data_IF_445507658936
#
_entry.id   IF_445507658936
#
_cell.length_a   1.000
_cell.length_b   1.000
_cell.length_c   1.000
_cell.angle_alpha   90.00
_cell.angle_beta   90.00
_cell.angle_gamma   90.00
#
_symmetry.space_group_name_H-M   'P 1'
#
loop_
_entity.id
_entity.type
_entity.pdbx_description
1 polymer ?
#
# COMPACT_ATOMS: atom_id res chain seq x y z
N UNK A 1 -25.29 -10.91 12.58
CA UNK A 1 -25.53 -9.74 13.80
C UNK A 1 -24.53 -8.69 13.55
N UNK A 2 -25.37 -7.57 13.30
CA UNK A 2 -24.63 -6.36 13.05
C UNK A 2 -24.26 -5.86 14.13
N UNK A 3 -23.08 -5.51 14.91
CA UNK A 3 -22.90 -4.53 16.36
C UNK A 3 -22.94 -3.50 16.14
N UNK A 4 -23.75 -2.41 16.60
CA UNK A 4 -23.94 -1.17 15.94
C UNK A 4 -22.36 -0.50 16.22
N UNK A 5 -22.56 0.80 15.55
CA UNK A 5 -21.27 1.64 15.23
C UNK A 5 -21.45 2.66 16.27
N UNK A 6 -22.57 2.76 17.13
CA UNK A 6 -22.75 3.33 17.87
C UNK A 6 -22.13 3.27 19.66
N UNK A 7 -21.66 2.64 19.92
CA UNK A 7 -21.02 1.38 21.22
C UNK A 7 -19.51 1.09 21.04
N UNK A 8 -18.80 1.72 20.45
CA UNK A 8 -16.78 1.37 20.49
C UNK A 8 -16.09 2.05 20.78
N UNK A 9 -15.74 2.41 22.22
CA UNK A 9 -14.26 3.15 22.18
C UNK A 9 -13.17 2.63 21.48
N UNK A 10 -12.31 3.13 20.70
CA UNK A 10 -11.25 2.95 20.16
C UNK A 10 -10.22 2.44 21.50
N UNK A 11 -9.97 1.19 21.52
CA UNK A 11 -8.65 0.91 22.44
C UNK A 11 -7.80 1.71 22.25
N UNK A 12 -7.26 2.66 23.56
CA UNK A 12 -6.20 3.42 23.58
C UNK A 12 -4.87 3.50 22.49
N UNK A 13 -4.46 1.80 22.25
CA UNK A 13 -3.60 1.67 21.71
C UNK A 13 -3.57 1.39 20.25
N UNK A 14 -4.89 1.56 19.67
CA UNK A 14 -5.08 1.72 18.59
C UNK A 14 -5.23 3.33 17.63
N UNK A 15 -5.91 4.04 18.39
CA UNK A 15 -5.43 5.58 18.88
C UNK A 15 -4.42 6.24 18.65
N UNK A 16 -3.65 6.01 19.87
CA UNK A 16 -2.24 5.97 19.76
C UNK A 16 -1.56 5.54 19.08
N UNK A 17 -1.69 4.75 18.20
CA UNK A 17 -0.79 3.96 16.79
C UNK A 17 -1.59 4.90 15.62
N UNK A 18 -2.82 5.04 15.55
CA UNK A 18 -2.92 6.33 14.10
C UNK A 18 -2.41 7.70 14.74
N UNK A 19 -2.37 8.21 15.82
CA UNK A 19 -1.97 9.67 16.65
C UNK A 19 -0.51 9.56 16.27
N UNK A 20 0.14 8.62 16.59
CA UNK A 20 1.65 8.57 16.57
C UNK A 20 1.86 8.65 14.89
N UNK A 21 1.36 7.92 14.18
CA UNK A 21 1.74 7.61 12.59
C UNK A 21 1.39 8.92 12.24
N UNK A 22 0.00 9.79 12.35
CA UNK A 22 -0.58 11.01 12.53
C UNK A 22 0.33 12.05 13.06
N UNK A 23 1.38 11.81 13.95
CA UNK A 23 2.47 12.46 14.84
C UNK A 23 3.42 12.43 13.69
N UNK A 24 4.80 11.03 13.27
CA UNK A 24 5.12 11.12 12.93
C UNK A 24 4.43 12.15 11.19
N UNK A 25 3.59 11.85 10.56
CA UNK A 25 2.91 12.79 9.21
C UNK A 25 2.66 13.94 9.38
N UNK A 26 2.16 14.47 10.65
CA UNK A 26 2.54 16.11 10.68
C UNK A 26 3.85 16.44 10.82
N UNK A 27 4.71 16.31 11.37
CA UNK A 27 6.24 16.40 11.18
C UNK A 27 6.22 16.70 9.60
N UNK A 28 6.05 17.32 9.34
CA UNK A 28 6.62 18.00 7.54
C UNK A 28 8.05 18.95 8.38
N UNK A 29 8.83 18.11 8.09
CA UNK A 29 10.29 19.01 8.18
C UNK A 29 10.21 20.14 6.94
N UNK A 30 9.75 21.03 8.15
CA UNK A 30 9.63 23.04 7.37
C UNK A 30 11.30 22.88 6.57
N UNK A 31 12.57 22.12 6.58
CA UNK A 31 13.53 22.92 6.32
C UNK A 31 13.68 22.50 4.93
N UNK A 32 14.30 23.53 4.24
CA UNK A 32 14.76 24.03 2.94
C UNK A 32 15.11 23.07 2.00
N UNK A 33 14.29 22.59 1.14
CA UNK A 33 15.43 21.68 -0.10
C UNK A 33 16.49 22.39 -0.47
N UNK A 34 17.30 21.48 -0.53
CA UNK A 34 19.05 22.16 -1.12
C UNK A 34 18.92 22.38 -2.79
N UNK A 35 19.82 23.46 -3.21
CA UNK A 35 19.78 23.98 -3.76
C UNK A 35 20.41 23.14 -4.81
N UNK A 36 20.06 23.13 -6.58
CA UNK A 36 20.30 22.47 -7.39
C UNK A 36 19.90 20.86 -7.40
N UNK A 37 18.59 20.49 -6.31
CA UNK A 37 18.05 19.15 -6.86
C UNK A 37 16.83 19.57 -8.28
N UNK A 38 16.43 18.97 -9.61
CA UNK A 38 16.02 19.14 -10.68
C UNK A 38 13.99 18.99 -9.97
N UNK A 39 13.59 20.13 -9.92
CA UNK A 39 12.24 19.98 -9.44
C UNK A 39 11.42 18.92 -9.85
N UNK A 40 11.67 18.10 -8.79
CA UNK A 40 10.36 16.98 -8.78
C UNK A 40 9.39 17.05 -9.19
N UNK A 41 8.65 16.32 -9.94
CA UNK A 41 7.01 16.65 -10.54
C UNK A 41 6.07 16.42 -8.83
N UNK A 42 5.14 17.23 -8.50
CA UNK A 42 4.52 17.13 -7.88
C UNK A 42 3.42 15.71 -7.14
N UNK A 43 3.38 15.05 -8.36
CA UNK A 43 2.52 13.42 -8.13
C UNK A 43 3.77 13.01 -7.41
N UNK A 44 5.24 13.39 -7.74
CA UNK A 44 6.30 11.98 -7.38
C UNK A 44 6.22 12.60 -5.74
N UNK A 45 6.45 13.69 -5.29
CA UNK A 45 6.18 13.58 -3.61
C UNK A 45 4.62 13.38 -3.05
N UNK A 46 3.46 13.11 -4.27
CA UNK A 46 2.40 12.63 -3.49
C UNK A 46 2.52 11.14 -3.47
N UNK A 47 3.11 10.64 -4.75
CA UNK A 47 3.35 8.63 -4.72
C UNK A 47 4.03 8.49 -3.54
N UNK A 48 5.36 9.33 -3.28
CA UNK A 48 5.99 8.93 -1.88
C UNK A 48 5.54 9.06 -1.15
N UNK A 49 5.24 10.29 -0.20
CA UNK A 49 4.24 9.79 0.92
C UNK A 49 3.59 9.08 1.26
N UNK A 50 2.33 8.47 -0.17
CA UNK A 50 1.20 7.94 0.14
C UNK A 50 1.80 6.18 0.36
N UNK A 51 3.09 5.83 -0.48
CA UNK A 51 3.60 4.57 -0.09
C UNK A 51 4.65 4.25 0.46
N UNK A 52 5.34 5.96 1.60
CA UNK A 52 5.46 5.71 2.82
C UNK A 52 4.51 5.35 3.91
N UNK A 53 3.56 5.87 4.21
CA UNK A 53 2.63 6.00 5.18
C UNK A 53 1.90 4.64 5.12
N UNK A 54 1.48 3.49 3.72
CA UNK A 54 1.19 2.23 3.98
C UNK A 54 2.15 1.29 4.38
N UNK A 55 3.28 2.12 4.34
CA UNK A 55 4.43 0.53 4.91
C UNK A 55 4.75 1.60 6.44
N UNK A 56 4.37 2.39 6.73
CA UNK A 56 4.52 2.82 8.32
C UNK A 56 3.28 2.03 8.79
N UNK A 57 2.13 2.02 7.94
CA UNK A 57 0.94 1.76 8.62
C UNK A 57 0.93 0.36 9.10
N UNK A 58 1.84 0.05 7.44
CA UNK A 58 2.01 -1.70 7.68
C UNK A 58 2.76 -2.18 8.41
N UNK A 59 4.06 -1.52 8.65
CA UNK A 59 4.85 -2.13 10.03
C UNK A 59 3.67 -1.75 11.74
N UNK A 60 3.17 -1.17 11.93
CA UNK A 60 2.40 -0.75 13.02
C UNK A 60 1.37 -1.95 13.32
N UNK A 61 0.57 -2.25 12.41
CA UNK A 61 -0.64 -3.26 12.43
C UNK A 61 0.00 -4.72 12.17
N UNK A 62 1.48 -5.12 11.17
CA UNK A 62 2.34 -6.35 11.73
C UNK A 62 2.46 -6.58 13.25
N UNK A 63 3.13 -5.98 14.00
CA UNK A 63 3.39 -5.91 15.06
C UNK A 63 2.14 -6.05 16.62
N UNK A 64 1.12 -4.77 15.85
CA UNK A 64 0.05 -4.16 16.49
C UNK A 64 -0.63 -5.24 16.88
N UNK A 65 -1.09 -6.17 16.14
CA UNK A 65 -2.30 -7.50 16.11
C UNK A 65 -1.91 -8.47 16.90
N UNK A 66 -1.16 -8.47 17.35
CA UNK A 66 0.03 -9.81 18.38
C UNK A 66 -0.37 -9.28 19.60
N UNK A 67 -0.42 -7.86 19.96
CA UNK A 67 -0.98 -7.32 21.31
C UNK A 67 -2.01 -7.52 22.07
N UNK A 68 -2.78 -8.04 22.88
CA UNK A 68 -3.80 -8.02 23.62
C UNK A 68 -4.72 -6.84 23.59
N UNK A 69 -4.24 -5.48 23.59
CA UNK A 69 -4.39 -4.15 23.52
C UNK A 69 -4.93 -4.08 22.23
N UNK A 70 -4.70 -4.28 21.51
CA UNK A 70 -4.92 -4.00 19.43
C UNK A 70 -6.45 -4.39 19.51
N UNK A 71 -6.68 -3.20 18.58
CA UNK A 71 -8.04 -3.61 18.65
C UNK A 71 -8.69 -4.72 17.38
N UNK A 72 -9.00 -5.72 18.23
CA UNK A 72 -8.48 -7.62 17.27
C UNK A 72 -9.62 -7.22 16.07
N UNK A 73 -10.65 -6.37 15.56
CA UNK A 73 -11.66 -5.89 14.17
C UNK A 73 -10.88 -5.20 13.56
N UNK A 74 -9.75 -5.02 13.51
CA UNK A 74 -8.55 -4.42 12.71
C UNK A 74 -7.71 -5.30 12.29
N UNK A 75 -7.89 -6.85 12.72
CA UNK A 75 -7.05 -7.56 12.54
C UNK A 75 -7.13 -8.23 10.94
N UNK A 76 -6.44 -9.12 10.15
CA UNK A 76 -7.02 -9.45 9.26
C UNK A 76 -8.51 -10.60 9.12
N UNK A 77 -9.17 -10.40 8.14
CA UNK A 77 -10.68 -11.53 8.14
C UNK A 77 -10.28 -12.67 7.79
N UNK A 78 -11.01 -13.59 8.27
CA UNK A 78 -10.51 -14.73 7.65
C UNK A 78 -10.85 -15.42 6.64
N UNK A 79 -12.14 -14.92 6.29
CA UNK A 79 -12.88 -14.91 4.65
C UNK A 79 -13.33 -14.08 4.34
N UNK A 80 -13.98 -12.93 4.83
CA UNK A 80 -14.38 -11.66 4.32
C UNK A 80 -14.79 -10.52 5.44
N UNK A 81 -14.93 -9.27 4.79
CA UNK A 81 -15.44 -8.42 5.51
C UNK A 81 -14.55 -7.32 5.71
N UNK A 82 -14.86 -6.12 5.88
CA UNK A 82 -13.86 -5.24 6.61
C UNK A 82 -12.93 -4.75 6.96
N UNK A 83 -11.20 -4.53 6.93
CA UNK A 83 -10.45 -4.65 7.83
C UNK A 83 -9.20 -3.97 8.21
N UNK A 84 -8.50 -3.06 8.68
CA UNK A 84 -7.21 -2.30 8.32
C UNK A 84 -6.90 -3.45 7.90
N UNK A 85 -5.74 -4.39 8.54
CA UNK A 85 -4.98 -5.26 7.76
C UNK A 85 -5.33 -5.86 6.58
N UNK A 86 -6.71 -5.47 6.22
CA UNK A 86 -6.54 -6.27 4.78
C UNK A 86 -6.97 -5.76 3.47
N UNK A 87 -6.55 -4.04 3.78
CA UNK A 87 -6.44 -3.13 3.21
C UNK A 87 -4.91 -3.55 2.41
N UNK A 88 -4.05 -3.85 3.17
CA UNK A 88 -2.62 -3.83 2.91
C UNK A 88 -2.08 -4.22 1.95
N UNK A 89 -2.57 -5.33 1.03
CA UNK A 89 -1.92 -5.88 -0.45
C UNK A 89 -2.59 -5.59 -1.02
N UNK A 90 -3.75 -4.81 -1.23
CA UNK A 90 -4.50 -4.60 -2.17
C UNK A 90 -3.91 -2.89 -2.63
N UNK A 91 -3.36 -1.98 -1.41
CA UNK A 91 -2.89 -0.81 -0.94
C UNK A 91 -1.28 -0.43 -2.07
N UNK A 92 -0.79 -1.97 -1.29
CA UNK A 92 0.61 -2.06 -1.86
C UNK A 92 0.69 -2.47 -3.82
N UNK A 93 -0.55 -3.40 -4.41
CA UNK A 93 -0.54 -3.22 -5.57
C UNK A 93 -0.37 -1.68 -6.11
N UNK A 94 -2.00 -0.91 -5.68
CA UNK A 94 -2.09 0.16 -6.42
C UNK A 94 -1.03 0.96 -6.36
N UNK A 95 0.18 0.83 -5.11
CA UNK A 95 1.05 1.96 -5.06
C UNK A 95 1.92 1.44 -5.79
N UNK A 96 2.26 -0.09 -6.38
CA UNK A 96 3.21 -0.34 -7.08
C UNK A 96 2.89 -0.30 -8.64
N UNK A 97 1.38 -0.11 -9.02
CA UNK A 97 0.50 -0.13 -10.25
C UNK A 97 0.85 1.42 -10.42
N UNK A 98 0.41 3.11 -9.60
CA UNK A 98 0.56 3.99 -9.87
C UNK A 98 2.16 4.37 -10.07
N UNK A 99 3.58 3.60 -9.37
CA UNK A 99 4.19 3.74 -9.64
C UNK A 99 5.25 3.15 -10.53
N UNK A 100 4.74 2.83 -11.48
CA UNK A 100 4.88 1.93 -12.40
C UNK A 100 5.38 2.46 -13.99
N UNK A 101 6.31 2.21 -14.63
CA UNK A 101 6.98 2.86 -15.97
C UNK A 101 5.21 3.29 -16.47
N UNK A 102 4.68 1.94 -16.95
CA UNK A 102 3.26 2.13 -17.65
C UNK A 102 2.47 3.20 -17.57
N UNK A 103 2.51 3.19 -15.73
CA UNK A 103 1.88 4.65 -15.40
C UNK A 103 2.15 5.78 -15.57
N UNK A 104 3.22 6.01 -16.08
CA UNK A 104 4.30 7.32 -16.35
C UNK A 104 3.94 7.79 -17.36
N UNK A 105 3.46 6.71 -18.52
CA UNK A 105 3.73 6.72 -19.86
C UNK A 105 5.18 6.37 -20.42
N UNK A 106 6.24 5.13 -19.94
CA UNK A 106 7.12 4.62 -20.31
C UNK A 106 6.77 2.79 -20.61
N UNK A 107 7.54 2.31 -21.61
CA UNK A 107 7.49 1.23 -22.16
C UNK A 107 7.36 0.02 -20.32
N UNK A 108 6.88 -0.86 -20.82
CA UNK A 108 6.86 -1.89 -19.83
C UNK A 108 8.17 -2.30 -19.25
N UNK A 109 8.72 -2.12 -17.78
CA UNK A 109 10.44 -3.00 -17.83
C UNK A 109 9.94 -4.31 -16.96
N UNK A 110 10.70 -5.30 -17.37
CA UNK A 110 10.76 -6.49 -17.44
C UNK A 110 11.53 -6.17 -16.06
N UNK A 111 11.14 -6.98 -14.38
CA UNK A 111 11.73 -6.95 -13.35
C UNK A 111 10.85 -7.38 -12.23
N UNK A 112 10.93 -8.52 -12.16
CA UNK A 112 9.91 -9.71 -10.84
C UNK A 112 10.83 -10.64 -10.43
N UNK A 113 11.87 -10.62 -11.20
CA UNK A 113 13.05 -11.56 -10.16
C UNK A 113 13.17 -11.50 -8.86
N UNK A 114 13.72 -10.46 -8.12
CA UNK A 114 14.01 -10.07 -6.62
C UNK A 114 12.76 -10.37 -5.71
N UNK A 115 11.59 -10.27 -6.40
CA UNK A 115 10.08 -10.51 -5.80
C UNK A 115 10.31 -11.73 -6.01
N UNK A 116 10.34 -12.47 -6.59
CA UNK A 116 10.59 -14.05 -6.87
C UNK A 116 11.14 -15.12 -5.95
N UNK A 117 12.56 -14.34 -6.08
CA UNK A 117 13.73 -14.63 -5.18
C UNK A 117 12.83 -14.65 -3.70
N UNK A 118 12.64 -13.58 -3.11
CA UNK A 118 12.28 -13.38 -1.81
C UNK A 118 10.91 -13.90 -1.60
N UNK A 119 10.35 -14.09 -2.56
CA UNK A 119 8.89 -15.08 -1.84
C UNK A 119 9.42 -17.00 -1.99
N UNK A 120 10.46 -17.51 -2.77
CA UNK A 120 11.36 -18.56 -2.40
C UNK A 120 11.87 -18.24 -1.18
N UNK A 121 12.55 -17.24 -0.96
CA UNK A 121 13.25 -17.61 0.15
C UNK A 121 12.45 -17.00 1.84
N UNK A 122 10.77 -16.85 1.87
CA UNK A 122 9.81 -16.49 2.73
C UNK A 122 9.66 -18.65 2.66
N UNK A 123 9.41 -18.96 1.74
CA UNK A 123 8.75 -20.89 1.49
C UNK A 123 10.10 -21.37 2.28
N UNK A 124 11.24 -21.40 2.25
CA UNK A 124 12.12 -21.95 2.84
C UNK A 124 12.53 -21.93 4.20
N UNK A 125 11.96 -20.48 4.80
CA UNK A 125 11.89 -19.79 6.22
C UNK A 125 10.76 -20.31 6.73
N UNK A 126 9.82 -20.04 6.24
CA UNK A 126 8.52 -20.74 6.92
C UNK A 126 8.59 -22.60 7.30
N UNK A 127 9.16 -23.09 6.04
CA UNK A 127 9.15 -24.23 6.34
C UNK A 127 10.15 -24.88 7.18
N UNK A 128 11.14 -24.10 7.43
CA UNK A 128 12.27 -24.45 8.02
C UNK A 128 12.12 -24.06 9.86
N UNK A 129 11.55 -23.05 9.60
CA UNK A 129 10.95 -22.37 11.41
C UNK A 129 9.85 -22.93 11.99
N UNK A 130 9.59 -24.44 11.30
CA UNK A 130 8.03 -24.95 11.54
C UNK A 130 6.88 -23.85 11.43
N UNK A 131 6.73 -22.46 11.28
CA UNK A 131 5.76 -21.37 11.35
C UNK A 131 4.74 -21.76 10.93
N UNK A 132 3.54 -21.67 11.86
CA UNK A 132 2.43 -21.67 11.05
C UNK A 132 2.16 -20.39 10.39
N UNK A 133 2.01 -20.56 9.31
CA UNK A 133 0.85 -19.94 8.08
C UNK A 133 -0.15 -20.08 8.05
N UNK A 134 -0.94 -19.36 8.07
CA UNK A 134 -2.55 -19.68 8.08
C UNK A 134 -2.82 -19.81 5.92
N UNK A 135 -2.81 -21.09 5.84
CA UNK A 135 -2.46 -21.35 4.83
C UNK A 135 -3.88 -21.15 3.80
N UNK A 136 -5.54 -20.79 3.91
CA UNK A 136 -6.36 -19.85 3.85
C UNK A 136 -6.03 -18.67 3.34
N UNK A 137 -4.81 -17.98 3.53
CA UNK A 137 -4.39 -16.71 2.78
C UNK A 137 -4.07 -16.61 1.47
N UNK A 138 -3.38 -17.70 1.47
CA UNK A 138 -2.68 -17.77 0.34
C UNK A 138 -2.85 -19.16 -0.76
N UNK A 139 -1.92 -20.00 0.47
CA UNK A 139 -1.82 -21.30 0.33
C UNK A 139 -0.75 -21.95 1.09
N UNK A 140 -0.57 -23.27 0.57
CA UNK A 140 0.95 -23.73 1.11
C UNK A 140 1.76 -23.00 1.17
N UNK A 141 1.99 -23.09 -0.06
CA UNK A 141 3.31 -22.39 -0.63
C UNK A 141 3.05 -21.12 -1.22
N UNK A 142 2.20 -20.58 -1.48
CA UNK A 142 1.89 -19.00 -1.94
C UNK A 142 2.19 -18.31 -1.30
N UNK A 143 2.56 -16.97 -1.10
CA UNK A 143 2.42 -15.77 -0.60
C UNK A 143 2.75 -14.20 -0.98
N UNK A 144 2.40 -13.36 -1.03
CA UNK A 144 2.39 -11.99 -0.75
C UNK A 144 3.77 -11.73 -2.18
N UNK A 145 4.83 -11.96 -1.68
CA UNK A 145 6.10 -12.07 -2.93
C UNK A 145 5.44 -12.30 -4.52
N UNK A 146 5.21 -13.65 -4.39
CA UNK A 146 4.47 -14.06 -5.40
C UNK A 146 3.08 -13.81 -5.78
N UNK A 147 2.06 -13.21 -5.35
CA UNK A 147 1.07 -12.81 -5.94
C UNK A 147 1.41 -10.99 -6.40
N UNK A 148 2.63 -10.12 -5.72
CA UNK A 148 2.61 -9.11 -6.55
C UNK A 148 4.09 -9.46 -8.01
N UNK A 149 5.02 -10.69 -7.83
CA UNK A 149 5.66 -11.02 -9.09
C UNK A 149 5.14 -11.18 -9.85
N UNK A 150 4.01 -12.34 -9.76
CA UNK A 150 2.97 -12.27 -10.94
C UNK A 150 1.82 -11.63 -11.77
N UNK A 151 1.43 -11.00 -10.75
CA UNK A 151 0.60 -9.59 -10.67
C UNK A 151 1.34 -9.11 -12.07
N UNK A 152 2.37 -8.32 -11.89
CA UNK A 152 3.50 -7.58 -12.44
C UNK A 152 3.69 -8.18 -13.84
N UNK A 153 4.14 -9.75 -13.58
CA UNK A 153 4.34 -10.15 -14.98
C UNK A 153 3.27 -10.61 -15.72
N UNK A 154 1.90 -10.61 -15.35
CA UNK A 154 0.68 -11.02 -16.12
C UNK A 154 0.30 -9.02 -16.58
N UNK A 155 1.14 -8.15 -16.18
CA UNK A 155 0.40 -6.83 -16.26
C UNK A 155 1.31 -6.70 -17.12
N UNK A 156 2.96 -7.10 -17.73
CA UNK A 156 3.71 -6.44 -18.50
C UNK A 156 3.56 -7.50 -19.90
N UNK A 157 2.53 -8.68 -19.78
CA UNK A 157 2.57 -9.65 -20.81
C UNK A 157 1.03 -8.78 -21.39
N UNK A 158 0.53 -8.44 -20.53
CA UNK A 158 -1.17 -7.60 -21.45
C UNK A 158 -0.61 -6.54 -21.91
N UNK A 159 0.09 -5.63 -21.37
CA UNK A 159 1.08 -4.80 -22.14
C UNK A 159 1.67 -4.46 -23.36
N UNK A 160 2.32 -6.01 -23.51
CA UNK A 160 3.45 -6.55 -24.84
C UNK A 160 2.01 -6.54 -25.67
N UNK A 161 0.89 -7.22 -25.36
CA UNK A 161 0.00 -7.56 -26.47
C UNK A 161 -1.21 -6.06 -26.87
N UNK A 162 -1.82 -5.59 -25.57
CA UNK A 162 -2.38 -5.09 -25.92
C UNK A 162 -2.26 -3.12 -25.73
N UNK A 163 -2.61 -2.14 -26.59
CA UNK A 163 -2.18 -1.03 -25.89
C UNK A 163 -2.23 -0.45 -24.97
N UNK A 164 -1.99 0.70 -24.20
CA UNK A 164 -2.02 1.29 -23.08
C UNK A 164 -3.42 2.29 -22.69
N UNK A 165 -4.17 2.30 -24.20
CA UNK A 165 -5.38 3.42 -23.52
C UNK A 165 -6.45 2.54 -23.21
N UNK A 166 -5.86 0.65 -23.85
CA UNK A 166 -7.65 -0.07 -23.46
C UNK A 166 -7.40 -0.52 -21.89
N UNK A 167 -6.23 -0.11 -21.10
CA UNK A 167 -6.20 -1.06 -19.61
C UNK A 167 -7.50 -0.87 -18.85
N UNK A 168 -8.09 0.60 -18.59
CA UNK A 168 -8.89 0.27 -17.54
C UNK A 168 -10.35 -0.55 -18.42
N UNK A 169 -10.53 -0.54 -19.55
CA UNK A 169 -11.55 -1.41 -20.44
C UNK A 169 -11.19 -2.84 -19.89
N UNK A 170 -10.04 -3.55 -20.22
CA UNK A 170 -9.66 -4.92 -20.15
C UNK A 170 -9.27 -5.17 -18.63
N UNK A 171 -8.78 -3.89 -17.53
CA UNK A 171 -9.13 -4.02 -16.30
C UNK A 171 -10.49 -4.51 -15.67
N UNK A 172 -11.84 -3.52 -16.12
CA UNK A 172 -13.54 -3.37 -15.90
C UNK A 172 -13.47 -4.87 -16.27
N UNK A 173 -13.46 -5.42 -17.44
CA UNK A 173 -13.37 -6.41 -18.36
C UNK A 173 -13.22 -8.12 -17.38
N UNK A 174 -11.66 -7.44 -17.09
CA UNK A 174 -11.20 -8.44 -15.67
C UNK A 174 -11.94 -8.97 -14.87
N UNK A 175 -12.48 -7.64 -14.11
CA UNK A 175 -13.02 -7.66 -12.77
C UNK A 175 -14.23 -8.22 -12.41
N UNK A 176 -15.29 -7.77 -13.31
CA UNK A 176 -16.38 -7.90 -13.95
C UNK A 176 -16.40 -9.64 -14.03
N UNK A 177 -15.56 -10.41 -14.83
CA UNK A 177 -15.64 -11.36 -15.68
C UNK A 177 -15.02 -12.36 -14.41
N UNK A 178 -14.16 -12.38 -13.51
CA UNK A 178 -13.40 -12.78 -12.34
C UNK A 178 -14.66 -12.77 -11.36
N UNK A 179 -15.51 -11.84 -10.97
CA UNK A 179 -16.84 -12.13 -10.48
C UNK A 179 -17.60 -12.38 -10.78
N UNK A 180 -18.01 -12.34 -12.09
CA UNK A 180 -19.30 -13.45 -12.93
C UNK A 180 -18.59 -14.97 -12.50
N UNK A 181 -17.10 -15.45 -12.71
CA UNK A 181 -16.56 -16.51 -12.68
C UNK A 181 -17.24 -17.18 -10.99
N UNK A 182 -16.25 -16.02 -10.29
CA UNK A 182 -16.62 -16.71 -8.85
C UNK A 182 -18.33 -16.71 -8.47
N UNK A 183 -19.27 -16.03 -8.90
CA UNK A 183 -20.75 -16.31 -8.92
C UNK A 183 -21.41 -17.20 -9.09
N UNK A 184 -21.24 -17.80 -10.83
CA UNK A 184 -21.97 -18.37 -11.90
C UNK A 184 -21.29 -20.11 -11.76
N UNK A 185 -20.12 -20.37 -11.25
CA UNK A 185 -19.04 -21.54 -11.23
C UNK A 185 -19.14 -21.92 -9.89
N UNK A 186 -18.70 -23.12 -10.01
CA UNK A 186 -18.22 -23.52 -8.74
C UNK A 186 -16.42 -23.91 -8.26
N UNK A 187 -15.89 -22.12 -8.87
CA UNK A 187 -14.78 -21.62 -8.29
C UNK A 187 -14.86 -21.33 -7.44
N UNK A 188 -15.75 -20.98 -6.39
CA UNK A 188 -15.86 -20.39 -5.18
C UNK A 188 -15.88 -21.54 -4.15
N UNK A 189 -17.08 -22.95 -4.38
CA UNK A 189 -16.54 -23.85 -3.93
C UNK A 189 -15.38 -24.17 -3.73
N UNK A 190 -14.90 -24.38 -5.03
CA UNK A 190 -13.17 -25.19 -4.84
C UNK A 190 -12.71 -24.49 -4.44
N UNK A 191 -12.62 -23.21 -3.88
CA UNK A 191 -11.75 -22.23 -3.35
C UNK A 191 -12.15 -22.20 -1.92
N UNK A 192 -13.22 -22.63 -1.34
CA UNK A 192 -13.53 -22.69 0.05
C UNK A 192 -13.29 -24.11 0.97
N UNK A 193 -13.12 -24.85 -0.09
CA UNK A 193 -13.06 -27.02 -0.15
C UNK A 193 -11.59 -26.72 0.79
N UNK A 194 -11.55 -27.66 1.54
CA UNK A 194 -10.03 -27.88 2.45
C UNK A 194 -9.08 -28.95 1.63
N UNK A 195 -9.70 -29.42 0.94
CA UNK A 195 -8.57 -30.22 -0.45
C UNK A 195 -7.29 -29.51 -1.00
N UNK A 196 -6.26 -30.15 -0.62
CA UNK A 196 -4.89 -29.09 -0.98
C UNK A 196 -4.09 -30.55 -1.81
N UNK A 197 -4.73 -31.69 -2.68
CA UNK A 197 -3.93 -32.50 -3.38
C UNK A 197 -3.58 -31.35 -4.54
N UNK A 198 -2.20 -31.71 -4.71
CA UNK A 198 -1.51 -31.35 -5.89
C UNK A 198 -1.28 -28.90 -5.34
N UNK A 199 -0.24 -29.26 -7.19
CA UNK A 199 -0.04 -28.15 -6.89
C UNK A 199 -1.02 -26.80 -6.86
N UNK A 200 -2.07 -26.84 -8.03
CA UNK A 200 -3.27 -26.06 -7.91
C UNK A 200 -3.86 -25.84 -6.73
N UNK A 201 -3.74 -27.02 -6.16
CA UNK A 201 -5.70 -27.16 -5.21
C UNK A 201 -4.46 -26.54 -3.57
N UNK A 202 -3.31 -26.96 -3.88
CA UNK A 202 -2.35 -26.65 -2.39
C UNK A 202 -2.23 -24.35 -2.31
N UNK A 203 -2.16 -23.77 -3.52
CA UNK A 203 -2.41 -22.49 -3.93
C UNK A 203 -3.52 -21.83 -4.44
N UNK A 204 -4.44 -22.48 -4.43
CA UNK A 204 -5.40 -22.14 -4.89
C UNK A 204 -5.85 -20.66 -4.76
N UNK A 205 -6.06 -20.43 -3.42
CA UNK A 205 -6.25 -18.66 -2.94
C UNK A 205 -5.31 -18.05 -3.76
N UNK A 206 -4.08 -18.17 -3.68
CA UNK A 206 -3.08 -17.27 -4.32
C UNK A 206 -2.82 -17.35 -5.86
N UNK A 207 -3.85 -18.11 -6.61
CA UNK A 207 -3.50 -18.37 -7.91
C UNK A 207 -4.76 -17.58 -8.23
N UNK A 208 -5.82 -17.65 -8.23
CA UNK A 208 -7.17 -17.28 -8.17
C UNK A 208 -7.53 -15.66 -8.19
N UNK A 209 -7.06 -15.58 -6.83
CA UNK A 209 -6.64 -13.73 -6.53
C UNK A 209 -5.76 -12.80 -7.32
N UNK A 210 -5.31 -13.73 -8.48
CA UNK A 210 -4.06 -13.19 -9.37
C UNK A 210 -5.03 -12.40 -10.34
N UNK A 211 -6.16 -12.90 -10.60
CA UNK A 211 -7.27 -12.78 -11.68
C UNK A 211 -7.76 -11.14 -11.19
N UNK A 212 -7.92 -10.89 -9.74
CA UNK A 212 -8.02 -9.08 -8.76
C UNK A 212 -7.33 -8.88 -8.89
N UNK A 213 -5.93 -8.96 -8.47
CA UNK A 213 -4.99 -8.24 -8.41
C UNK A 213 -4.41 -7.57 -9.90
N UNK A 214 -4.60 -8.67 -10.66
CA UNK A 214 -4.20 -7.74 -12.16
C UNK A 214 -5.25 -6.84 -12.99
N UNK A 215 -6.61 -6.96 -12.44
CA UNK A 215 -7.73 -5.88 -13.02
C UNK A 215 -7.12 -4.76 -12.07
N UNK A 216 -7.00 -4.63 -10.55
CA UNK A 216 -6.85 -3.96 -9.72
C UNK A 216 -5.73 -2.93 -10.55
N UNK A 217 -4.36 -3.16 -10.64
CA UNK A 217 -3.29 -3.03 -11.07
C UNK A 217 -3.95 -2.28 -12.38
N UNK A 218 -4.04 -2.80 -13.33
CA UNK A 218 -4.38 -1.99 -15.00
C UNK A 218 -5.54 -0.95 -14.24
N UNK A 219 -6.50 -1.09 -13.60
CA UNK A 219 -7.18 0.09 -13.39
C UNK A 219 -6.12 1.76 -12.90
N UNK A 220 -5.49 0.78 -12.12
CA UNK A 220 -5.05 1.96 -11.09
C UNK A 220 -3.82 2.10 -12.32
N UNK A 221 -3.32 1.52 -12.96
CA UNK A 221 -2.25 2.08 -14.01
C UNK A 221 -3.37 3.51 -14.91
N UNK A 222 -4.28 2.85 -14.91
CA UNK A 222 -5.17 4.05 -16.27
C UNK A 222 -5.30 5.23 -15.29
N UNK A 223 -5.72 5.07 -14.38
CA UNK A 223 -5.97 6.25 -13.61
C UNK A 223 -5.19 6.83 -13.08
N UNK A 224 -3.67 6.68 -12.92
CA UNK A 224 -2.56 7.07 -12.38
C UNK A 224 -2.14 7.90 -13.67
N UNK A 225 -2.34 7.31 -14.53
CA UNK A 225 -1.82 7.88 -16.14
C UNK A 225 -2.68 9.51 -16.61
N UNK A 226 -4.09 9.31 -15.86
CA UNK A 226 -5.05 10.04 -16.45
C UNK A 226 -4.78 11.08 -15.49
N UNK A 227 -4.92 10.94 -14.37
CA UNK A 227 -5.42 11.86 -13.35
C UNK A 227 -3.95 12.49 -12.76
N UNK A 228 -3.33 11.56 -12.07
CA UNK A 228 -2.06 12.30 -11.17
C UNK A 228 -1.00 12.47 -12.21
N UNK A 229 -0.43 12.11 -13.42
CA UNK A 229 0.85 12.33 -13.91
C UNK A 229 0.13 13.34 -15.52
N UNK A 230 -1.40 13.44 -16.11
CA UNK A 230 -2.13 14.50 -16.63
C UNK A 230 -1.88 16.02 -15.89
N UNK A 231 -1.62 16.26 -14.48
CA UNK A 231 -1.93 17.25 -14.09
C UNK A 231 -0.84 18.54 -14.36
N UNK A 232 -1.01 19.67 -14.27
CA UNK A 232 -0.16 20.63 -15.11
C UNK A 232 0.00 22.12 -14.42
N UNK A 233 -1.24 22.23 -14.07
CA UNK A 233 -1.69 23.46 -13.46
C UNK A 233 -2.56 23.55 -12.03
N UNK A 234 -2.30 24.43 -11.16
CA UNK A 234 -3.23 24.17 -9.89
C UNK A 234 -4.70 23.91 -10.37
N UNK A 235 -5.09 24.43 -11.63
CA UNK A 235 -6.88 24.28 -12.00
C UNK A 235 -6.64 22.60 -12.67
N UNK A 236 -6.11 22.03 -12.68
CA UNK A 236 -6.02 20.35 -13.18
C UNK A 236 -6.15 19.62 -11.59
N UNK A 237 -4.74 20.21 -10.43
CA UNK A 237 -5.10 19.44 -9.50
C UNK A 237 -6.40 19.48 -8.37
N UNK A 238 -6.61 20.53 -9.25
CA UNK A 238 -7.84 20.50 -8.24
C UNK A 238 -9.62 20.04 -8.83
N UNK A 239 -9.54 19.97 -10.37
CA UNK A 239 -10.25 19.53 -11.14
C UNK A 239 -9.79 18.01 -10.68
N UNK A 240 -8.74 17.69 -10.47
CA UNK A 240 -8.45 15.83 -10.15
C UNK A 240 -8.77 15.91 -8.92
N UNK A 241 -8.62 16.65 -7.94
CA UNK A 241 -9.62 16.38 -6.36
C UNK A 241 -11.10 16.25 -6.43
N UNK A 242 -11.42 16.83 -7.57
CA UNK A 242 -13.24 16.78 -7.48
C UNK A 242 -13.45 15.59 -8.01
N UNK A 243 -12.70 15.19 -9.30
CA UNK A 243 -13.24 13.92 -10.34
C UNK A 243 -12.87 12.94 -9.24
N UNK A 244 -11.41 12.66 -8.99
CA UNK A 244 -11.27 11.60 -7.74
C UNK A 244 -12.04 11.36 -6.70
N UNK A 245 -12.62 12.21 -6.15
CA UNK A 245 -13.30 12.52 -5.21
C UNK A 245 -15.05 11.44 -5.09
N UNK A 246 -14.96 11.96 -6.82
CA UNK A 246 -16.51 11.48 -7.21
C UNK A 246 -16.55 10.07 -7.62
N UNK A 247 -15.17 9.63 -8.14
CA UNK A 247 -15.05 8.35 -8.59
C UNK A 247 -14.85 7.21 -7.33
N UNK A 248 -14.03 8.16 -5.85
CA UNK A 248 -14.34 7.19 -4.86
C UNK A 248 -15.38 7.05 -4.13
N UNK A 249 -16.13 8.31 -3.99
CA UNK A 249 -18.06 7.93 -3.09
C UNK A 249 -18.07 7.15 -3.78
N UNK A 250 -18.58 7.47 -5.33
CA UNK A 250 -19.00 6.38 -6.20
C UNK A 250 -18.99 4.62 -6.11
N UNK A 251 -17.33 4.49 -6.15
CA UNK A 251 -16.48 3.45 -5.71
C UNK A 251 -17.03 3.04 -4.88
N UNK A 252 -17.03 3.59 -3.60
CA UNK A 252 -17.38 3.37 -1.82
C UNK A 252 -18.84 3.00 -2.06
N UNK A 253 -19.86 3.41 -2.53
CA UNK A 253 -21.26 3.72 -2.34
C UNK A 253 -21.56 2.05 -3.06
N UNK A 254 -20.66 1.66 -4.26
CA UNK A 254 -20.93 0.57 -5.53
C UNK A 254 -20.76 -0.74 -4.75
N UNK A 255 -18.83 -0.67 -3.76
CA UNK A 255 -18.55 -1.69 -2.90
C UNK A 255 -19.70 -1.68 -1.74
N UNK A 256 -20.04 -1.18 -1.07
CA UNK A 256 -21.39 -1.08 -0.05
C UNK A 256 -22.43 -1.90 -0.67
N UNK A 257 -23.00 -1.74 -1.58
CA UNK A 257 -24.46 -2.17 -2.47
C UNK A 257 -23.82 -3.81 -2.57
N UNK A 258 -22.30 -3.76 -3.56
CA UNK A 258 -21.96 -5.18 -3.56
C UNK A 258 -21.88 -5.79 -2.16
N UNK A 259 -21.43 -5.58 -1.30
CA UNK A 259 -20.54 -6.14 -0.19
C UNK A 259 -22.59 -6.60 0.41
N UNK A 260 -23.27 -5.75 0.45
CA UNK A 260 -24.65 -6.49 1.03
C UNK A 260 -25.47 -7.18 0.29
N UNK A 261 -25.80 -7.18 -1.23
CA UNK A 261 -26.42 -7.69 -1.86
C UNK A 261 -25.84 -9.01 -2.97
N UNK A 262 -24.61 -9.10 -2.91
CA UNK A 262 -23.71 -9.53 -4.45
C UNK A 262 -22.70 -10.54 -3.42
N UNK A 263 -21.46 -10.08 -3.19
CA UNK A 263 -20.86 -10.73 -2.35
C UNK A 263 -19.91 -10.17 -1.72
N UNK A 264 -19.65 -10.65 -0.19
CA UNK A 264 -19.16 -10.26 0.86
C UNK A 264 -17.73 -9.76 0.45
N UNK A 265 -16.74 -8.42 0.78
CA UNK A 265 -15.61 -8.14 0.31
C UNK A 265 -14.69 -9.32 0.75
N UNK A 266 -13.86 -9.36 0.09
CA UNK A 266 -12.77 -10.74 0.84
C UNK A 266 -11.51 -10.69 -0.40
N UNK A 267 -10.42 -9.69 0.67
CA UNK A 267 -9.29 -9.97 0.34
C UNK A 267 -8.48 -11.16 0.12
N UNK A 268 -8.61 -12.50 0.64
CA UNK A 268 -8.47 -13.96 0.19
C UNK A 268 -8.97 -14.07 -1.41
N UNK A 269 -9.71 -14.08 -1.71
CA UNK A 269 -9.90 -13.69 -3.28
C UNK A 269 -9.95 -12.77 -4.05
N UNK A 270 -9.52 -11.72 -3.59
CA UNK A 270 -9.22 -10.49 -4.32
C UNK A 270 -10.28 -10.11 -5.32
N UNK A 271 -11.58 -10.22 -4.80
CA UNK A 271 -12.83 -10.74 -6.02
C UNK A 271 -13.06 -8.94 -5.64
N UNK A 272 -14.27 -8.66 -7.04
CA UNK A 272 -14.63 -7.46 -7.51
C UNK A 272 -14.79 -5.98 -6.25
N UNK A 273 -15.57 -6.27 -5.39
CA UNK A 273 -16.00 -5.26 -4.12
C UNK A 273 -14.29 -5.67 -3.36
N UNK A 274 -13.73 -6.19 -3.13
CA UNK A 274 -12.61 -5.81 -2.52
C UNK A 274 -11.42 -4.89 -3.32
N UNK A 275 -11.56 -5.01 -4.55
CA UNK A 275 -10.50 -4.55 -5.43
C UNK A 275 -11.31 -3.17 -5.77
N UNK A 276 -12.43 -2.87 -6.20
CA UNK A 276 -13.49 -1.64 -5.65
C UNK A 276 -13.11 -0.72 -4.57
N UNK A 277 -13.13 -1.76 -3.28
CA UNK A 277 -12.95 -0.65 -1.93
C UNK A 277 -11.36 -0.32 -2.13
N UNK A 278 -10.26 -1.15 -2.29
CA UNK A 278 -8.74 -1.21 -2.10
C UNK A 278 -8.54 0.45 -3.48
N UNK A 279 -8.96 0.22 -4.58
CA UNK A 279 -8.99 1.07 -4.99
C UNK A 279 -9.57 2.61 -4.92
N UNK A 280 -10.39 2.66 -4.21
CA UNK A 280 -10.77 3.98 -3.36
C UNK A 280 -10.29 4.03 -2.32
N UNK A 281 -9.78 3.12 -1.58
CA UNK A 281 -8.68 3.75 -0.52
C UNK A 281 -7.42 4.19 -0.94
N UNK A 282 -7.01 3.60 -2.24
CA UNK A 282 -5.94 4.92 -2.67
C UNK A 282 -6.10 5.78 -3.09
N UNK A 283 -7.62 6.09 -4.26
CA UNK A 283 -7.82 7.60 -4.55
C UNK A 283 -7.86 8.37 -3.50
N UNK A 284 -8.48 8.01 -2.00
CA UNK A 284 -8.92 8.43 -1.33
C UNK A 284 -7.33 9.34 -0.64
N UNK A 285 -6.46 8.03 -0.34
CA UNK A 285 -4.97 8.54 0.16
C UNK A 285 -4.59 9.70 -0.91
N UNK A 286 -4.68 9.52 -2.13
CA UNK A 286 -3.77 10.44 -2.77
C UNK A 286 -5.00 12.05 -2.72
N UNK A 287 -5.85 12.06 -2.71
CA UNK A 287 -6.49 13.05 -2.34
C UNK A 287 -6.41 13.79 -1.20
N UNK A 288 -5.80 13.15 -0.48
CA UNK A 288 -5.61 13.83 1.18
C UNK A 288 -4.36 14.37 0.69
N UNK A 289 -3.14 13.42 0.08
CA UNK A 289 -2.01 14.46 -0.08
C UNK A 289 -2.03 15.53 -1.24
N UNK A 290 -2.83 15.53 -1.80
CA UNK A 290 -3.01 16.21 -2.88
C UNK A 290 -3.14 17.68 -2.43
N UNK A 291 -4.27 17.49 -1.57
CA UNK A 291 -5.04 18.57 -0.73
C UNK A 291 -4.04 19.63 0.52
N UNK A 292 -3.29 17.59 1.67
CA UNK A 292 -2.28 18.99 1.75
C UNK A 292 -0.93 19.41 1.52
N UNK A 293 -0.83 19.33 0.02
CA UNK A 293 0.31 19.96 -0.88
C UNK A 293 -0.35 21.23 -1.38
N UNK A 294 -1.85 20.99 -1.38
CA UNK A 294 -2.21 22.40 -1.90
C UNK A 294 -2.57 23.83 -0.53
N UNK A 295 -2.76 22.82 0.75
CA UNK A 295 -2.96 23.37 1.37
C UNK A 295 -1.23 24.39 1.90
N UNK A 296 -0.11 23.19 1.75
CA UNK A 296 1.10 24.34 1.72
C UNK A 296 1.37 25.06 1.23
N UNK A 297 1.04 25.09 -0.01
CA UNK A 297 1.29 26.03 -1.11
C UNK A 297 0.67 27.64 -0.39
N UNK A 298 -1.25 27.17 0.01
CA UNK A 298 -1.65 28.46 0.13
C UNK A 298 -1.47 28.76 1.53
N UNK A 299 -1.25 28.45 2.64
CA UNK A 299 -0.64 28.46 3.98
C UNK A 299 0.61 29.12 4.03
N UNK A 300 1.77 29.19 2.59
CA UNK A 300 3.24 29.39 2.33
C UNK A 300 3.01 31.19 2.98
N UNK A 301 3.78 31.52 4.31
CA UNK A 301 4.22 32.63 4.48
C UNK A 301 4.98 33.83 3.48
N UNK A 302 4.62 35.13 3.85
CA UNK A 302 4.99 35.69 3.01
C UNK A 302 6.98 35.85 2.68
N UNK A 303 7.43 35.59 1.27
CA UNK A 303 9.27 35.97 1.09
C UNK A 303 9.75 34.43 0.75
N UNK A 304 8.67 33.26 0.45
CA UNK A 304 9.01 32.18 -0.43
C UNK A 304 8.11 32.20 -2.05
N UNK A 305 9.20 31.87 -2.86
CA UNK A 305 8.40 31.63 -4.66
C UNK A 305 7.74 30.15 -4.23
N UNK A 306 6.87 30.44 -4.92
CA UNK A 306 5.64 29.33 -5.18
C UNK A 306 5.58 28.85 -6.82
N UNK A 307 6.02 27.64 -7.53
CA UNK A 307 5.52 26.67 -8.40
C UNK A 307 4.47 26.18 -8.36
N UNK A 308 3.35 27.54 -8.34
CA UNK A 308 1.48 26.56 -8.50
C UNK A 308 1.44 25.47 -9.77
N UNK A 309 2.82 25.38 -10.72
CA UNK A 309 2.30 24.14 -11.75
C UNK A 309 2.71 23.09 -11.13
N UNK A 310 3.51 22.93 -10.02
CA UNK A 310 4.11 21.64 -9.11
C UNK A 310 4.08 21.63 -8.17
N UNK A 311 3.18 22.53 -7.53
CA UNK A 311 2.23 22.57 -5.86
C UNK A 311 3.27 22.68 -5.00
N UNK A 312 4.67 23.11 -5.31
CA UNK A 312 5.50 23.14 -4.77
C UNK A 312 6.04 24.92 -4.43
N UNK A 313 6.90 24.75 -3.04
CA UNK A 313 7.36 26.24 -2.66
C UNK A 313 8.79 26.10 -2.58
N UNK A 314 9.27 27.07 -3.70
CA UNK A 314 10.45 26.87 -4.02
C UNK A 314 11.31 28.18 -3.13
N UNK A 315 12.72 27.34 -2.68
CA UNK A 315 12.92 28.31 -1.41
C UNK A 315 13.91 29.29 -1.88
N UNK A 316 15.04 30.45 -1.52
CA UNK A 316 16.10 30.84 -1.91
C UNK A 316 16.85 30.73 -1.43
N UNK A 317 18.03 30.60 -1.78
CA UNK A 317 19.55 29.88 -1.59
C UNK A 317 20.00 30.60 -0.18
N UNK A 318 20.08 30.29 1.00
CA UNK A 318 20.90 31.03 1.74
C UNK A 318 22.01 29.60 2.57
N UNK A 319 22.88 30.06 2.30
CA UNK A 319 24.20 29.41 2.88
C UNK A 319 24.72 28.13 2.64
N UNK A 320 26.26 28.29 1.45
CA UNK A 320 27.43 27.97 1.95
C UNK A 320 27.86 26.13 2.74
N UNK A 321 27.37 25.42 2.73
CA UNK A 321 27.78 23.94 3.12
C UNK A 321 26.66 22.87 1.89
N UNK A 322 27.37 22.58 0.43
CA UNK A 322 26.90 22.01 -0.39
C UNK A 322 26.01 20.45 0.07
N UNK A 323 25.84 20.15 1.10
CA UNK A 323 24.78 19.13 1.66
C UNK A 323 23.29 19.56 1.24
N UNK A 324 22.99 18.18 0.17
CA UNK A 324 21.34 18.56 -0.59
C UNK A 324 20.41 18.04 0.38
N UNK A 325 20.09 18.64 1.38
CA UNK A 325 19.38 18.07 2.36
C UNK A 325 17.97 18.20 1.55
N UNK A 326 16.94 16.58 1.15
CA UNK A 326 15.72 16.75 0.45
C UNK A 326 14.56 16.81 1.77
N UNK A 327 13.86 17.82 1.41
CA UNK A 327 12.24 18.12 1.66
C UNK A 327 11.38 16.31 2.70
N UNK A 328 11.10 16.42 3.75
CA UNK A 328 11.23 15.73 4.59
C UNK A 328 11.47 14.30 3.97
N UNK A 329 12.67 14.23 4.94
CA UNK A 329 13.87 13.42 4.72
C UNK A 329 13.62 11.84 5.18
N UNK A 330 12.54 11.29 6.32
CA UNK A 330 12.14 10.08 6.42
C UNK A 330 11.38 9.78 5.51
N UNK A 331 10.23 10.32 4.46
CA UNK A 331 9.64 9.99 3.66
C UNK A 331 10.55 9.35 2.52
N UNK A 332 11.86 10.26 2.23
CA UNK A 332 12.24 9.46 0.87
C UNK A 332 13.15 8.42 1.60
N UNK A 333 13.88 8.83 2.59
CA UNK A 333 14.77 7.69 3.04
C UNK A 333 13.85 6.33 3.36
N UNK A 334 12.51 6.19 3.79
CA UNK A 334 11.26 5.04 3.44
C UNK A 334 11.52 4.87 2.12
N UNK A 335 10.93 5.44 1.41
CA UNK A 335 11.02 4.79 -0.10
C UNK A 335 12.18 4.59 -0.90
N UNK A 336 13.17 4.88 -0.53
CA UNK A 336 14.73 4.99 -1.37
C UNK A 336 15.10 3.46 -0.82
N UNK A 337 14.22 2.62 0.34
CA UNK A 337 14.23 1.18 0.67
C UNK A 337 13.37 0.47 1.01
N UNK A 338 12.49 0.48 0.30
CA UNK A 338 10.94 0.54 0.80
C UNK A 338 10.92 -0.88 1.10
N UNK A 339 11.20 -2.07 0.37
CA UNK A 339 11.32 -3.18 0.53
C UNK A 339 12.39 -3.59 1.15
N UNK A 340 13.40 -3.02 1.69
CA UNK A 340 14.34 -3.99 2.88
C UNK A 340 13.72 -3.61 4.29
N UNK A 341 13.47 -2.17 3.71
CA UNK A 341 12.30 -1.67 5.77
C UNK A 341 11.00 -2.50 5.55
N UNK A 342 10.14 -2.99 4.72
CA UNK A 342 8.90 -4.17 4.75
C UNK A 342 9.60 -5.95 5.05
N UNK A 343 10.60 -6.07 4.85
CA UNK A 343 11.66 -7.22 5.56
C UNK A 343 11.95 -7.19 6.55
N UNK A 344 12.29 -6.18 7.16
CA UNK A 344 12.93 -5.72 8.47
C UNK A 344 12.16 -6.10 9.44
N UNK A 345 10.96 -5.02 9.10
CA UNK A 345 9.67 -5.27 9.99
C UNK A 345 9.30 -6.30 10.13
N UNK A 346 9.05 -7.24 9.18
CA UNK A 346 8.79 -8.41 9.26
C UNK A 346 9.72 -9.49 10.00
N UNK A 347 10.74 -9.00 9.69
CA UNK A 347 11.72 -9.92 10.62
C UNK A 347 11.80 -9.53 12.20
N UNK A 348 11.84 -7.87 12.35
CA UNK A 348 11.80 -7.46 13.87
C UNK A 348 10.47 -7.97 14.46
N UNK A 349 9.49 -8.34 13.71
CA UNK A 349 8.23 -8.54 14.53
C UNK A 349 8.10 -10.35 14.73
N UNK A 350 8.91 -11.05 14.15
CA UNK A 350 9.00 -12.52 14.57
C UNK A 350 10.17 -12.24 15.58
N UNK A 351 11.37 -11.45 16.00
CA UNK A 351 12.03 -11.89 16.95
C UNK A 351 11.65 -10.95 18.33
N UNK A 352 10.56 -9.93 17.91
CA UNK A 352 9.30 -9.46 19.22
C UNK A 352 8.10 -10.38 19.54
N UNK A 353 7.86 -11.24 19.06
CA UNK A 353 7.19 -12.41 19.42
C UNK A 353 7.82 -13.39 19.54
N UNK A 354 9.23 -14.02 19.73
CA UNK A 354 10.00 -14.90 20.07
C UNK A 354 10.63 -14.14 21.75
N UNK A 355 11.29 -13.18 22.03
CA UNK A 355 12.22 -12.67 22.98
C UNK A 355 11.15 -11.92 23.75
N UNK A 356 9.72 -11.25 23.39
CA UNK A 356 8.86 -10.46 24.22
C UNK A 356 7.48 -10.91 24.80
N UNK A 357 6.93 -11.97 23.74
CA UNK A 357 5.99 -12.75 23.98
C UNK A 357 4.68 -11.45 24.20
N UNK A 358 4.43 -11.10 23.02
CA UNK A 358 3.30 -9.68 22.88
C UNK A 358 2.07 -10.44 23.35
N UNK A 359 1.54 -11.14 23.30
CA UNK A 359 0.34 -11.93 23.62
C UNK A 359 -0.40 -11.95 25.56
N UNK A 360 0.95 -11.80 26.19
CA UNK A 360 0.88 -11.25 27.36
C UNK A 360 0.95 -10.23 28.30
N UNK A 361 1.58 -9.06 27.37
CA UNK A 361 2.11 -7.75 27.44
C UNK A 361 0.88 -6.86 28.04
N UNK A 362 0.89 -6.23 29.37
CA UNK A 362 -0.11 -5.11 29.09
C UNK A 362 0.07 -3.93 28.20
N UNK A 363 -0.71 -3.00 28.19
CA UNK A 363 -0.91 -1.81 27.21
C UNK A 363 -0.24 -1.16 27.10
N UNK A 364 0.58 -0.35 28.32
CA UNK A 364 1.72 0.97 28.69
C UNK A 364 2.91 -0.04 27.43
N UNK A 365 3.35 -1.32 28.32
CA UNK A 365 4.58 -2.26 27.68
C UNK A 365 4.41 -2.50 25.96
N UNK A 366 3.14 -2.77 26.00
CA UNK A 366 2.57 -3.01 24.37
C UNK A 366 3.15 -1.54 23.49
N UNK A 367 2.24 -0.44 24.32
CA UNK A 367 2.71 0.85 23.17
C UNK A 367 4.38 1.06 23.14
N UNK A 368 5.13 0.78 24.46
CA UNK A 368 6.35 1.61 24.24
C UNK A 368 7.45 0.40 23.43
N UNK A 369 6.83 -0.77 23.50
CA UNK A 369 7.64 -1.89 22.27
C UNK A 369 7.38 -1.41 20.59
N UNK A 370 6.13 -0.69 20.79
CA UNK A 370 5.85 -0.64 19.44
C UNK A 370 6.42 0.54 18.98
N UNK A 371 6.48 1.91 19.68
CA UNK A 371 7.37 2.59 19.61
C UNK A 371 8.72 2.55 19.36
N UNK A 372 9.23 2.11 19.81
CA UNK A 372 10.76 1.50 20.02
C UNK A 372 10.89 0.95 18.37
N UNK A 373 9.89 -0.60 18.54
CA UNK A 373 10.19 -1.27 17.05
C UNK A 373 9.98 -0.15 15.69
N UNK A 374 8.78 1.09 15.78
CA UNK A 374 8.88 2.27 14.63
C UNK A 374 9.98 3.34 14.41
N UNK A 375 10.58 3.31 16.37
CA UNK A 375 11.91 4.24 15.60
C UNK A 375 13.03 3.51 15.05
N UNK A 376 13.32 1.97 15.65
CA UNK A 376 14.48 1.01 14.59
C UNK A 376 14.21 1.38 13.36
N UNK A 377 13.14 0.87 13.11
CA UNK A 377 12.61 0.75 11.43
C UNK A 377 13.12 2.25 10.79
N UNK A 378 12.54 3.06 11.49
CA UNK A 378 12.92 4.54 10.37
C UNK A 378 14.05 4.93 10.84
N UNK A 379 14.98 4.65 11.86
CA UNK A 379 16.33 5.16 12.01
C UNK A 379 17.16 4.42 10.93
N UNK A 380 16.84 3.20 10.87
CA UNK A 380 17.76 2.24 10.00
C UNK A 380 17.45 2.58 8.65
N UNK A 381 15.89 2.96 8.04
CA UNK A 381 16.23 3.66 6.72
C UNK A 381 16.55 4.76 6.57
N UNK A 382 16.79 5.92 7.47
CA UNK A 382 17.57 7.40 7.52
C UNK A 382 18.72 6.72 7.65
N UNK A 383 19.56 5.68 8.14
CA UNK A 383 20.97 5.49 8.32
C UNK A 383 21.35 4.90 6.75
N UNK A 384 20.61 4.19 6.28
CA UNK A 384 20.91 3.72 5.08
C UNK A 384 20.60 4.62 3.83
N UNK A 385 19.60 5.44 4.18
CA UNK A 385 19.97 6.68 3.16
C UNK A 385 20.92 7.63 2.87
N UNK A 386 21.31 8.17 4.09
CA UNK A 386 22.50 8.86 4.49
C UNK A 386 23.85 8.99 4.03
N UNK A 387 24.24 7.11 4.11
CA UNK A 387 25.38 6.38 3.65
C UNK A 387 24.73 6.41 1.98
N UNK A 388 24.07 6.62 1.36
CA UNK A 388 23.31 6.20 -0.02
C UNK A 388 23.73 4.79 -0.57
N UNK A 389 23.56 4.15 0.61
CA UNK A 389 22.94 2.40 0.32
C UNK A 389 21.91 1.60 -0.33
N UNK A 390 22.02 1.96 -1.24
CA UNK A 390 20.42 1.06 -2.26
C UNK A 390 20.54 -0.39 -2.14
N UNK A 391 19.97 -1.06 -1.15
CA UNK A 391 20.00 -2.51 -1.22
C UNK A 391 18.99 -2.43 -2.92
N UNK A 392 18.81 -3.34 -3.62
CA UNK A 392 18.60 -3.85 -4.70
C UNK A 392 17.22 -4.66 -4.72
N UNK A 393 16.47 -4.52 -3.72
CA UNK A 393 15.30 -5.13 -3.85
C UNK A 393 14.26 -3.96 -4.28
N UNK A 394 14.07 -3.74 -5.67
CA UNK A 394 12.70 -2.68 -6.05
C UNK A 394 11.53 -3.51 -5.93
N UNK A 395 10.52 -2.77 -4.59
CA UNK A 395 8.70 -2.85 -4.61
C UNK A 395 8.40 -2.11 -6.17
N UNK A 396 9.55 -1.76 -6.91
CA UNK A 396 9.22 -0.56 -8.42
C UNK A 396 9.18 -1.92 -9.49
#
# INVERSE_FOLDING_TARGET
MLVPFSSYRPSSLSLCCLSFTTFLFLRHDRRPPSTGASVRPAWSSVVTAARSQVLLGAAVFILGVDFPAFARRLAKTKRSGFSLMDTGVGLFVALAAASSPEAKGAPAVKGSVPLVLIGLSRVVVVKNLEYQSPISEYGVHWNFFFTLAFTKVAASVVYAVLPARLDWLVGSILAVGYEAVLQLTQLSAFLDNSNRDGLVAANKEGLASLAGFLALYLIVVALSRRLLYGASCIRDWVAMVFEISAVALVGLALTYVMHSDLAPVSRRLANLPYCLWTMCLFLVTIVCFVLLQIADVLLCQEGMQVDFSQLQVLHKAKDAAGESQEPNLLWYSINFNAMPMFLLVNLLTGLVNIVLRPRTMGTLSAVLVLVVYISVAAFTTVFLYSRKMKLKLSFN
#
